data_IF_445936821003
#
_entry.id   IF_445936821003
#
_cell.length_a   1.000
_cell.length_b   1.000
_cell.length_c   1.000
_cell.angle_alpha   90.00
_cell.angle_beta   90.00
_cell.angle_gamma   90.00
#
_symmetry.space_group_name_H-M   'P 1'
#
loop_
_entity.id
_entity.type
_entity.pdbx_description
1 polymer ?
#
# COMPACT_ATOMS: atom_id res chain seq x y z
N UNK A 1 10.23 0.50 -4.86
CA UNK A 1 10.36 -0.83 -5.44
C UNK A 1 11.03 -0.51 -6.99
N UNK A 2 12.31 -1.38 -7.69
CA UNK A 2 12.73 -1.26 -8.79
C UNK A 2 11.75 -2.09 -9.85
N UNK A 3 11.41 -1.23 -10.76
CA UNK A 3 10.61 -1.85 -12.08
C UNK A 3 11.49 -2.36 -12.92
N UNK A 4 11.35 -2.96 -13.43
CA UNK A 4 12.12 -3.52 -15.16
C UNK A 4 11.40 -2.48 -15.82
N UNK A 5 12.75 -2.40 -17.29
CA UNK A 5 12.64 -1.59 -18.22
C UNK A 5 11.19 -1.58 -18.91
N UNK A 6 10.87 -3.20 -18.72
CA UNK A 6 9.53 -3.36 -19.52
C UNK A 6 8.33 -3.17 -18.79
N UNK A 7 8.50 -3.36 -17.53
CA UNK A 7 6.67 -2.76 -16.12
C UNK A 7 6.99 -1.62 -16.40
N UNK A 8 7.71 -0.83 -16.53
CA UNK A 8 8.04 0.98 -16.72
C UNK A 8 7.50 1.33 -18.15
N UNK A 9 8.27 0.86 -18.95
CA UNK A 9 6.96 0.71 -20.38
C UNK A 9 5.16 0.48 -20.58
N UNK A 10 5.51 -0.57 -19.60
CA UNK A 10 4.21 -0.79 -19.33
C UNK A 10 2.98 -0.01 -18.28
N UNK A 11 3.25 0.41 -17.71
CA UNK A 11 3.14 1.84 -16.77
C UNK A 11 2.99 3.30 -17.17
N UNK A 12 4.26 3.32 -18.17
CA UNK A 12 3.76 4.66 -19.79
C UNK A 12 2.97 4.31 -20.37
N UNK A 13 2.70 3.24 -20.72
CA UNK A 13 0.92 2.95 -22.00
C UNK A 13 -0.30 3.64 -21.00
N UNK A 14 -0.09 2.95 -19.51
CA UNK A 14 -1.61 3.08 -18.97
C UNK A 14 -1.51 4.72 -18.34
N UNK A 15 -0.26 5.23 -18.32
CA UNK A 15 -0.15 6.41 -17.42
C UNK A 15 -0.62 7.77 -18.87
N UNK A 16 0.11 6.98 -19.84
CA UNK A 16 -0.44 8.15 -21.25
C UNK A 16 -2.45 8.15 -20.96
N UNK A 17 -2.63 7.17 -21.09
CA UNK A 17 -4.21 7.02 -21.48
C UNK A 17 -5.11 8.15 -20.12
N UNK A 18 -4.42 7.74 -18.39
CA UNK A 18 -5.33 8.52 -17.76
C UNK A 18 -4.47 10.19 -17.93
N UNK A 19 -3.63 10.61 -18.19
CA UNK A 19 -2.95 11.51 -18.49
C UNK A 19 -4.47 12.30 -19.39
N UNK A 20 -4.17 11.91 -20.98
CA UNK A 20 -5.26 12.25 -21.99
C UNK A 20 -7.04 12.29 -21.21
N UNK A 21 -7.25 11.02 -20.76
CA UNK A 21 -8.83 11.25 -19.84
C UNK A 21 -8.68 12.60 -18.53
N UNK A 22 -7.82 12.83 -18.05
CA UNK A 22 -7.51 13.57 -17.56
C UNK A 22 -7.38 15.32 -18.23
N UNK A 23 -7.39 15.18 -19.27
CA UNK A 23 -7.13 16.81 -20.28
C UNK A 23 -8.81 16.59 -20.22
N UNK A 24 -9.30 15.49 -20.74
CA UNK A 24 -10.79 15.72 -21.63
C UNK A 24 -11.70 16.26 -20.21
N UNK A 25 -11.11 15.50 -19.45
CA UNK A 25 -11.92 15.85 -17.86
C UNK A 25 -12.18 17.82 -17.42
N UNK A 26 -10.53 18.47 -17.77
CA UNK A 26 -10.24 19.15 -17.51
C UNK A 26 -10.86 20.74 -17.54
N UNK A 27 -12.08 20.23 -18.36
CA UNK A 27 -13.31 21.22 -18.74
C UNK A 27 -13.99 20.99 -17.28
N UNK A 28 -14.39 19.69 -16.87
CA UNK A 28 -15.70 19.65 -15.66
C UNK A 28 -14.77 19.95 -14.28
N UNK A 29 -13.69 19.74 -13.93
CA UNK A 29 -12.87 19.43 -12.68
C UNK A 29 -11.72 20.39 -12.77
N UNK A 30 -11.42 21.15 -13.74
CA UNK A 30 -10.37 22.32 -13.66
C UNK A 30 -9.40 21.57 -14.33
N UNK A 31 -8.87 22.60 -15.38
CA UNK A 31 -8.03 22.58 -16.54
C UNK A 31 -6.36 21.98 -16.01
N UNK A 32 -5.87 20.36 -16.75
CA UNK A 32 -4.70 20.42 -16.57
C UNK A 32 -3.65 21.62 -16.71
N UNK A 33 -2.47 20.84 -16.03
CA UNK A 33 -1.26 22.28 -15.62
C UNK A 33 -0.56 22.05 -17.22
N UNK A 34 -0.52 20.99 -17.56
CA UNK A 34 0.20 20.74 -18.54
C UNK A 34 -0.93 19.72 -19.92
N UNK A 35 -1.54 20.63 -20.94
CA UNK A 35 -2.71 19.51 -21.73
C UNK A 35 -1.95 18.99 -23.02
N UNK A 36 -0.63 19.38 -22.98
CA UNK A 36 0.39 18.51 -24.07
C UNK A 36 1.16 17.01 -23.52
N UNK A 37 0.95 16.75 -22.03
CA UNK A 37 1.85 15.85 -21.14
C UNK A 37 1.09 14.81 -22.03
N UNK A 38 0.31 14.10 -22.08
CA UNK A 38 0.18 13.06 -23.01
C UNK A 38 0.44 12.66 -24.62
N UNK A 39 1.00 13.72 -25.09
CA UNK A 39 1.58 13.44 -26.19
C UNK A 39 3.24 13.11 -26.18
N UNK A 40 3.77 14.18 -25.46
CA UNK A 40 4.88 13.93 -24.79
C UNK A 40 5.40 12.47 -24.40
N UNK A 41 4.93 11.96 -23.52
CA UNK A 41 4.72 10.98 -22.62
C UNK A 41 4.15 9.28 -24.16
N UNK A 42 3.83 9.87 -24.97
CA UNK A 42 4.15 8.85 -25.99
C UNK A 42 4.83 8.91 -26.93
N UNK A 43 5.64 10.40 -27.09
CA UNK A 43 6.59 9.98 -28.08
C UNK A 43 7.95 9.18 -27.23
N UNK A 44 8.36 9.98 -26.07
CA UNK A 44 9.01 9.10 -25.05
C UNK A 44 8.75 7.80 -24.57
N UNK A 45 7.92 7.31 -24.51
CA UNK A 45 7.76 5.96 -24.37
C UNK A 45 7.86 5.40 -26.25
N UNK A 46 7.62 5.50 -27.35
CA UNK A 46 7.81 4.89 -28.30
C UNK A 46 9.05 5.09 -28.86
N UNK A 47 9.95 6.04 -27.89
CA UNK A 47 11.54 5.66 -28.62
C UNK A 47 12.02 4.74 -27.57
N UNK A 48 11.55 4.90 -26.63
CA UNK A 48 11.69 3.70 -25.13
C UNK A 48 11.67 2.58 -25.56
N UNK A 49 10.56 2.34 -25.91
CA UNK A 49 9.76 0.98 -26.95
C UNK A 49 10.65 0.39 -27.66
N UNK A 50 10.81 1.22 -28.54
CA UNK A 50 12.07 0.81 -30.07
C UNK A 50 13.26 0.96 -29.92
N UNK A 51 13.86 1.42 -28.73
CA UNK A 51 15.01 0.77 -28.03
C UNK A 51 15.56 0.11 -26.73
N UNK A 52 13.70 -0.48 -26.54
CA UNK A 52 14.27 -1.87 -25.99
C UNK A 52 13.98 -3.15 -26.79
N UNK A 53 13.13 -2.88 -27.99
CA UNK A 53 12.99 -4.00 -28.72
C UNK A 53 13.92 -4.13 -29.62
N UNK A 54 15.20 -3.10 -29.85
CA UNK A 54 16.08 -3.33 -30.56
C UNK A 54 17.40 -4.14 -29.76
N UNK A 55 18.01 -3.39 -28.25
CA UNK A 55 18.39 -4.29 -27.85
C UNK A 55 17.95 -3.91 -26.19
N UNK A 56 17.34 -4.97 -25.59
CA UNK A 56 16.87 -4.94 -23.99
C UNK A 56 17.73 -5.16 -23.28
N UNK A 57 19.24 -5.46 -23.57
CA UNK A 57 20.64 -5.69 -22.68
C UNK A 57 21.49 -4.31 -22.67
N UNK A 58 20.13 -3.14 -23.14
CA UNK A 58 21.39 -1.85 -23.19
C UNK A 58 21.37 -1.50 -21.93
N UNK A 59 22.35 -0.75 -20.78
CA UNK A 59 22.12 -0.41 -20.06
C UNK A 59 21.75 1.15 -19.61
N UNK A 60 21.84 2.20 -20.92
CA UNK A 60 21.19 3.28 -20.74
C UNK A 60 19.52 3.59 -20.78
N UNK A 61 18.99 1.87 -21.45
CA UNK A 61 17.88 1.54 -21.32
C UNK A 61 17.00 1.97 -19.74
N UNK A 62 17.78 1.67 -18.84
CA UNK A 62 17.32 2.04 -17.36
C UNK A 62 16.85 2.76 -16.85
N UNK A 63 18.42 3.73 -17.04
CA UNK A 63 18.05 5.41 -17.00
C UNK A 63 16.75 6.48 -17.56
N UNK A 64 16.93 6.13 -19.08
CA UNK A 64 15.86 6.65 -19.75
C UNK A 64 14.35 5.85 -19.01
N UNK A 65 13.93 5.09 -19.01
CA UNK A 65 12.76 4.62 -18.65
C UNK A 65 12.44 5.31 -17.35
N UNK A 66 13.50 5.52 -17.01
CA UNK A 66 13.38 6.24 -15.16
C UNK A 66 13.12 7.17 -15.79
N UNK A 67 13.30 8.33 -16.41
CA UNK A 67 13.08 9.71 -17.01
C UNK A 67 11.44 9.37 -17.69
N UNK A 68 11.09 8.25 -18.28
CA UNK A 68 9.78 8.37 -18.74
C UNK A 68 8.99 7.97 -17.38
N UNK A 69 8.87 7.26 -16.37
CA UNK A 69 8.63 7.30 -15.38
C UNK A 69 8.15 9.02 -14.77
N UNK A 70 9.27 9.32 -14.29
CA UNK A 70 9.13 10.70 -13.70
C UNK A 70 8.48 11.45 -14.32
N UNK A 71 8.48 11.50 -16.04
CA UNK A 71 7.26 12.01 -16.82
C UNK A 71 5.39 11.31 -16.12
N UNK A 72 5.04 10.58 -16.01
CA UNK A 72 4.36 9.79 -15.01
C UNK A 72 3.77 10.36 -14.03
N UNK A 73 2.56 11.84 -14.08
CA UNK A 73 2.37 12.04 -13.09
C UNK A 73 1.50 11.03 -11.81
N UNK A 74 0.90 10.12 -12.76
CA UNK A 74 -0.20 9.15 -12.22
C UNK A 74 0.63 7.72 -12.48
N UNK A 75 1.97 7.44 -12.27
CA UNK A 75 2.79 6.55 -12.62
C UNK A 75 2.65 5.14 -11.02
N UNK A 76 1.98 5.45 -9.66
CA UNK A 76 1.67 4.70 -8.69
C UNK A 76 -0.04 4.22 -9.39
N UNK A 77 -0.72 4.86 -9.75
CA UNK A 77 -1.98 4.16 -10.48
C UNK A 77 -2.02 3.65 -11.23
N UNK A 78 -1.33 3.95 -11.97
CA UNK A 78 -1.06 3.15 -13.72
C UNK A 78 -0.22 1.86 -13.36
N UNK A 79 0.76 1.67 -12.16
CA UNK A 79 1.32 0.52 -11.61
C UNK A 79 0.46 -0.31 -10.86
N UNK A 80 -0.79 0.04 -10.26
CA UNK A 80 -1.51 -0.33 -9.72
C UNK A 80 -2.65 -0.97 -10.18
N UNK A 81 -2.98 -0.47 -11.98
CA UNK A 81 -4.32 -0.89 -13.01
C UNK A 81 -3.58 -2.05 -13.66
N UNK A 82 -1.88 -1.83 -13.90
CA UNK A 82 -1.26 -2.99 -14.40
C UNK A 82 -0.86 -4.66 -13.61
N UNK A 83 -1.11 -4.50 -12.16
CA UNK A 83 -0.88 -5.66 -11.14
C UNK A 83 -2.36 -5.95 -10.91
N UNK A 84 -3.70 -4.89 -10.73
CA UNK A 84 -4.44 -5.30 -10.20
C UNK A 84 -5.73 -5.71 -11.62
N UNK A 85 -5.39 -5.60 -12.46
CA UNK A 85 -5.68 -6.00 -13.49
C UNK A 85 -7.02 -5.03 -13.70
N UNK A 86 -7.23 -3.73 -14.07
CA UNK A 86 -8.24 -3.14 -14.53
C UNK A 86 -9.84 -2.88 -14.10
N UNK A 87 -9.60 -3.08 -12.97
CA UNK A 87 -10.33 -2.77 -12.08
C UNK A 87 -9.88 -1.56 -11.47
N UNK A 88 -10.50 -0.38 -11.60
CA UNK A 88 -10.49 0.80 -10.98
C UNK A 88 -10.64 0.57 -9.54
N UNK A 89 -9.55 1.11 -9.18
CA UNK A 89 -9.48 1.54 -7.67
C UNK A 89 -10.31 2.27 -7.17
N UNK A 90 -11.51 1.77 -6.63
CA UNK A 90 -12.29 2.30 -6.11
C UNK A 90 -11.92 2.52 -4.57
N UNK A 91 -10.99 3.77 -4.29
CA UNK A 91 -10.98 4.30 -3.39
C UNK A 91 -12.04 4.65 -2.55
N UNK A 92 -13.06 3.92 -2.55
CA UNK A 92 -13.93 4.04 -1.03
C UNK A 92 -13.82 4.53 0.05
N UNK A 93 -14.06 5.68 0.24
CA UNK A 93 -13.70 6.51 1.76
C UNK A 93 -14.90 5.07 3.12
N UNK A 94 -15.48 4.65 2.91
CA UNK A 94 -16.09 3.38 3.19
C UNK A 94 -16.04 1.91 2.74
N UNK A 95 -15.05 1.46 1.92
CA UNK A 95 -14.47 0.19 2.27
C UNK A 95 -12.88 0.28 2.49
N UNK A 96 -12.95 -0.56 3.61
CA UNK A 96 -11.56 -0.35 4.15
C UNK A 96 -10.75 -1.85 3.74
N UNK A 97 -11.22 -2.12 3.03
CA UNK A 97 -10.10 -3.56 2.61
C UNK A 97 -9.18 -3.14 0.64
N UNK A 98 -8.82 -1.76 0.74
CA UNK A 98 -7.71 -1.79 -0.48
C UNK A 98 -6.67 -1.74 0.28
N UNK A 99 -5.74 -2.65 0.73
CA UNK A 99 -4.43 -3.44 1.12
C UNK A 99 -3.56 -2.61 0.84
N UNK A 100 -2.22 -2.36 1.73
CA UNK A 100 -0.80 -1.67 1.97
C UNK A 100 -1.01 -0.05 2.82
N UNK A 101 -1.81 -0.08 3.28
CA UNK A 101 -1.42 1.19 4.52
C UNK A 101 -1.31 0.63 5.44
N UNK A 102 -0.70 1.11 6.61
CA UNK A 102 -0.87 0.27 7.78
C UNK A 102 -1.82 1.02 8.69
N UNK A 103 -2.60 -0.29 9.18
CA UNK A 103 -4.33 0.34 9.80
C UNK A 103 -3.51 -0.11 11.19
N UNK A 104 -4.56 1.13 11.86
CA UNK A 104 -4.83 1.25 13.58
C UNK A 104 -5.68 0.05 14.03
N UNK A 105 -5.63 -1.26 14.35
CA UNK A 105 -7.08 -1.54 15.29
C UNK A 105 -6.59 -0.93 17.17
N UNK A 106 -7.96 -0.28 17.02
CA UNK A 106 -8.26 0.13 18.78
C UNK A 106 -8.82 -1.58 19.11
N UNK A 107 -8.03 -2.09 19.90
CA UNK A 107 -8.47 -3.78 20.55
C UNK A 107 -9.19 -2.82 22.04
N UNK A 108 -10.38 -3.36 22.35
CA UNK A 108 -11.03 -2.80 23.92
C UNK A 108 -10.98 -4.45 24.67
N UNK A 109 -11.37 -4.53 26.00
CA UNK A 109 -11.39 -5.73 26.52
C UNK A 109 -12.18 -6.47 26.34
N UNK A 110 -13.65 -6.33 25.66
CA UNK A 110 -14.71 -6.96 24.85
C UNK A 110 -14.42 -7.74 23.49
N UNK A 111 -13.67 -7.54 23.12
CA UNK A 111 -12.59 -8.05 21.47
C UNK A 111 -11.82 -9.46 21.94
N UNK A 112 -11.86 -9.48 23.20
CA UNK A 112 -10.73 -10.59 23.35
C UNK A 112 -11.62 -11.43 23.78
N UNK A 113 -10.80 -12.61 22.72
CA UNK A 113 -11.76 -14.09 22.80
C UNK A 113 -11.51 -14.78 24.63
N UNK A 114 -10.54 -14.56 25.00
CA UNK A 114 -10.26 -14.31 26.35
C UNK A 114 -9.59 -14.11 26.71
N UNK A 115 -9.32 -14.05 28.36
CA UNK A 115 -8.21 -13.08 28.96
C UNK A 115 -7.33 -12.65 28.45
N UNK A 116 -6.66 -13.02 27.24
CA UNK A 116 -5.33 -12.87 26.81
C UNK A 116 -5.16 -12.47 25.24
N UNK A 117 -6.11 -13.84 24.68
CA UNK A 117 -6.29 -13.89 23.28
C UNK A 117 -7.18 -13.47 22.60
N UNK A 118 -6.26 -12.28 21.63
CA UNK A 118 -7.63 -11.63 20.45
C UNK A 118 -7.60 -12.38 18.95
N UNK A 119 -8.47 -13.17 18.95
CA UNK A 119 -8.96 -13.64 17.52
C UNK A 119 -9.21 -12.67 16.43
N UNK A 120 -8.48 -12.24 15.83
CA UNK A 120 -8.90 -11.58 14.62
C UNK A 120 -8.32 -12.73 12.93
N UNK A 121 -9.00 -13.15 12.20
CA UNK A 121 -8.51 -13.57 11.23
C UNK A 121 -7.69 -12.59 9.92
N UNK A 122 -7.98 -11.09 10.62
CA UNK A 122 -6.90 -9.89 9.40
C UNK A 122 -5.76 -9.85 9.57
N UNK A 123 -5.38 -10.27 11.14
CA UNK A 123 -3.82 -9.97 11.60
C UNK A 123 -3.39 -11.83 11.94
N UNK A 124 -3.70 -12.56 11.57
CA UNK A 124 -3.01 -13.79 11.71
C UNK A 124 -2.03 -14.18 10.83
N UNK A 125 -1.06 -14.00 11.31
CA UNK A 125 0.08 -14.76 10.85
C UNK A 125 1.04 -13.51 10.03
N UNK A 126 0.34 -12.10 10.19
CA UNK A 126 1.02 -11.01 9.92
C UNK A 126 1.79 -10.53 10.80
N UNK A 127 2.72 -9.61 10.52
CA UNK A 127 4.20 -8.80 11.21
C UNK A 127 2.99 -7.77 11.74
N UNK A 128 3.22 -7.75 13.19
CA UNK A 128 2.09 -6.82 13.90
C UNK A 128 3.37 -6.03 14.85
N UNK A 129 2.86 -5.07 14.91
CA UNK A 129 3.44 -3.83 16.20
C UNK A 129 2.36 -3.25 16.98
N UNK A 130 2.98 -3.99 18.31
CA UNK A 130 1.70 -3.59 19.18
C UNK A 130 1.88 -2.85 19.94
N UNK A 131 0.71 -1.73 20.61
CA UNK A 131 1.56 -0.47 21.80
C UNK A 131 0.34 -0.85 22.84
N UNK A 132 0.96 -0.97 23.84
CA UNK A 132 0.18 -1.18 24.98
C UNK A 132 -0.13 0.74 25.34
N UNK A 133 -1.66 1.24 25.55
CA UNK A 133 -1.22 2.32 25.86
C UNK A 133 -1.07 2.84 27.49
N UNK A 134 -0.10 4.04 27.98
CA UNK A 134 0.51 4.45 28.38
C UNK A 134 1.67 3.89 28.41
N UNK A 135 2.25 2.96 27.59
CA UNK A 135 3.71 2.43 27.61
C UNK A 135 4.17 3.19 26.13
N UNK A 136 5.36 3.84 26.46
CA UNK A 136 5.31 4.43 24.93
C UNK A 136 6.70 3.67 24.49
N UNK A 137 6.00 2.15 24.53
CA UNK A 137 7.17 0.97 23.91
C UNK A 137 5.82 0.58 22.88
N UNK A 138 6.80 -0.45 21.66
CA UNK A 138 5.87 -1.60 21.18
C UNK A 138 5.93 -2.77 22.36
N UNK A 139 4.97 -3.38 22.40
CA UNK A 139 5.52 -4.88 22.65
C UNK A 139 6.12 -5.89 21.96
N UNK A 140 6.93 -6.68 22.55
CA UNK A 140 8.25 -7.15 21.91
C UNK A 140 7.89 -9.25 21.42
N UNK A 141 7.97 -9.52 20.47
CA UNK A 141 7.41 -10.63 20.18
C UNK A 141 8.71 -11.74 19.93
N UNK A 142 8.89 -12.90 20.55
CA UNK A 142 7.86 -13.70 21.41
C UNK A 142 7.58 -13.27 23.08
N UNK A 143 8.33 -12.55 23.50
CA UNK A 143 8.19 -12.02 24.79
C UNK A 143 7.48 -11.53 25.19
N UNK A 144 6.64 -10.75 24.93
CA UNK A 144 5.20 -9.79 25.19
C UNK A 144 3.80 -10.79 24.48
N UNK A 145 3.87 -10.60 23.17
CA UNK A 145 2.74 -11.52 22.55
C UNK A 145 3.27 -12.24 21.88
N UNK A 146 2.77 -13.66 21.59
CA UNK A 146 3.13 -14.85 20.57
C UNK A 146 1.69 -14.13 19.23
N UNK A 147 2.25 -14.64 18.05
CA UNK A 147 1.23 -14.69 16.89
C UNK A 147 0.51 -15.87 16.76
N UNK A 148 -0.64 -16.09 17.20
CA UNK A 148 -1.51 -17.73 16.76
C UNK A 148 -2.11 -17.84 15.46
N UNK A 149 -2.61 -18.86 14.73
CA UNK A 149 -2.92 -19.09 13.54
C UNK A 149 -4.41 -18.34 13.45
N UNK A 150 -5.26 -18.19 14.77
CA UNK A 150 -6.76 -17.32 15.02
C UNK A 150 -6.25 -15.76 15.31
N UNK A 151 -5.01 -15.46 15.52
CA UNK A 151 -4.63 -13.79 15.96
C UNK A 151 -3.79 -13.69 16.63
N UNK A 152 -3.73 -13.06 17.70
CA UNK A 152 -2.55 -12.87 19.05
C UNK A 152 -3.15 -13.55 20.62
N UNK A 153 -2.14 -13.82 20.88
CA UNK A 153 -2.26 -14.04 22.30
C UNK A 153 -1.26 -13.07 23.51
N UNK A 154 -1.65 -12.20 24.51
CA UNK A 154 -0.13 -11.45 25.01
C UNK A 154 -0.45 -12.61 26.06
N UNK A 155 1.05 -12.30 26.20
CA UNK A 155 2.05 -12.92 27.39
C UNK A 155 2.65 -12.30 28.25
N UNK A 156 1.91 -10.53 28.56
CA UNK A 156 2.71 -9.89 29.53
C UNK A 156 1.90 -10.22 31.19
N UNK A 157 3.01 -10.68 32.04
CA UNK A 157 2.44 -11.06 33.17
C UNK A 157 1.42 -9.84 34.06
N UNK A 158 0.30 -10.94 34.31
CA UNK A 158 -0.67 -9.71 35.11
C UNK A 158 -1.67 -8.73 33.98
N UNK A 159 -1.65 -9.39 32.50
CA UNK A 159 -2.48 -8.82 31.70
C UNK A 159 -3.97 -9.66 32.05
N UNK A 160 -4.90 -9.49 31.48
CA UNK A 160 -6.12 -10.15 32.21
C UNK A 160 -7.22 -8.93 31.19
N UNK A 161 -7.55 -9.31 30.36
CA UNK A 161 -8.87 -8.54 29.24
C UNK A 161 -10.34 -8.79 29.67
N UNK A 162 -10.03 -9.48 30.76
CA UNK A 162 -11.93 -9.88 31.25
C UNK A 162 -12.04 -8.89 32.43
N UNK A 163 -10.76 -8.49 33.43
CA UNK A 163 -10.97 -7.58 33.91
C UNK A 163 -10.64 -6.13 33.67
N UNK A 164 -12.48 -5.55 33.70
CA UNK A 164 -12.35 -3.91 33.57
C UNK A 164 -11.40 -3.31 34.43
N UNK A 165 -10.19 -2.86 33.54
CA UNK A 165 -9.37 -1.88 33.98
C UNK A 165 -9.29 -0.69 33.37
N UNK A 166 -10.15 0.49 34.04
CA UNK A 166 -10.86 1.80 32.84
C UNK A 166 -9.08 2.40 32.75
N UNK A 167 -8.15 2.33 33.17
CA UNK A 167 -6.61 3.20 33.54
C UNK A 167 -5.67 1.68 32.53
N UNK A 168 -5.95 0.90 31.87
CA UNK A 168 -5.14 -0.26 31.27
C UNK A 168 -5.56 -0.86 30.41
N UNK A 169 -6.66 -0.44 29.43
CA UNK A 169 -7.20 -1.69 28.10
C UNK A 169 -7.32 -1.03 27.10
N UNK A 170 -6.78 0.10 26.39
CA UNK A 170 -6.83 0.37 25.46
C UNK A 170 -5.29 -0.01 24.47
N UNK A 171 -5.54 -1.25 23.62
CA UNK A 171 -4.52 -1.74 22.76
C UNK A 171 -4.65 -1.35 21.34
N UNK A 172 -4.14 -0.40 21.07
CA UNK A 172 -3.39 -0.21 19.77
C UNK A 172 -2.50 -0.89 18.85
N UNK A 173 -3.09 -1.75 17.89
CA UNK A 173 -2.64 -2.85 17.10
C UNK A 173 -2.50 -2.13 16.04
N UNK A 174 -1.05 -2.00 15.40
CA UNK A 174 -0.10 -1.42 14.22
C UNK A 174 -0.10 -2.54 13.18
N UNK A 175 -0.89 -2.54 11.92
CA UNK A 175 -0.26 -3.98 11.44
C UNK A 175 0.49 -3.17 10.06
N UNK A 176 1.62 -3.60 9.62
CA UNK A 176 2.61 -3.44 9.17
C UNK A 176 2.67 -4.65 8.17
N UNK A 177 2.18 -4.56 6.87
CA UNK A 177 1.94 -5.43 5.87
C UNK A 177 3.52 -5.49 5.47
N UNK A 178 4.25 -6.10 5.65
CA UNK A 178 5.92 -6.19 4.92
C UNK A 178 5.56 -6.97 3.64
N UNK A 179 5.61 -6.35 2.72
CA UNK A 179 5.44 -6.83 1.14
C UNK A 179 6.66 -7.18 0.55
#
# INVERSE_FOLDING_TARGET
MAYTTEEKINIAKICQYLTASDVRNGSLFGATLNPILPEILYIERKSVEWAFDKNPADSTLFGTSNYLLSLCNNAKKAAQILNLGGGGVVVDPNNPNNDNAPYLIPVYPGDFATATAYNNPYIAGENLQIFANFIPKYLDNPDEYVTTVDGINITIDGFDAAVFDPNKVLLNIYIVKNV
#
